data_IF_483292287484
#
_entry.id   IF_483292287484
#
_cell.length_a   1.000
_cell.length_b   1.000
_cell.length_c   1.000
_cell.angle_alpha   90.00
_cell.angle_beta   90.00
_cell.angle_gamma   90.00
#
_symmetry.space_group_name_H-M   'P 1'
#
loop_
_entity.id
_entity.type
_entity.pdbx_description
1 polymer ?
#
# COMPACT_ATOMS: atom_id res chain seq x y z
N UNK A 1 -51.39 -67.26 2.23
CA UNK A 1 -50.15 -67.06 2.44
C UNK A 1 -49.61 -65.91 2.31
N UNK A 2 -49.39 -65.12 2.69
CA UNK A 2 -49.38 -63.45 2.57
C UNK A 2 -48.16 -63.11 2.19
N UNK A 3 -47.95 -62.63 0.60
CA UNK A 3 -46.82 -62.02 -0.47
C UNK A 3 -46.82 -60.39 0.48
N UNK A 4 -46.15 -60.29 1.23
CA UNK A 4 -46.34 -58.43 1.95
C UNK A 4 -45.66 -58.24 3.10
N UNK A 5 -44.18 -58.46 3.20
CA UNK A 5 -43.05 -58.08 3.78
C UNK A 5 -41.83 -58.06 3.32
N UNK A 6 -41.80 -57.49 1.94
CA UNK A 6 -40.26 -56.99 1.81
C UNK A 6 -40.15 -55.98 0.64
N UNK A 7 -41.32 -55.00 0.29
CA UNK A 7 -40.79 -53.87 -0.47
C UNK A 7 -41.08 -52.17 0.83
N UNK A 8 -41.57 -53.01 2.09
CA UNK A 8 -41.70 -51.87 2.52
C UNK A 8 -40.42 -51.80 3.92
N UNK A 9 -39.27 -52.46 3.20
CA UNK A 9 -37.90 -52.17 4.36
C UNK A 9 -37.05 -51.66 3.47
N UNK A 10 -36.95 -51.21 2.64
CA UNK A 10 -36.30 -50.51 1.09
C UNK A 10 -37.05 -49.11 1.23
N UNK A 11 -37.97 -48.70 1.60
CA UNK A 11 -38.20 -47.22 1.94
C UNK A 11 -37.86 -46.51 2.57
N UNK A 12 -37.77 -47.02 4.06
CA UNK A 12 -37.45 -46.43 5.22
C UNK A 12 -35.98 -45.84 5.46
N UNK A 13 -34.71 -46.87 4.23
CA UNK A 13 -33.92 -46.67 4.11
C UNK A 13 -33.07 -45.32 3.60
N UNK A 14 -33.96 -45.02 2.41
CA UNK A 14 -33.71 -44.11 1.39
C UNK A 14 -34.13 -42.25 1.95
N UNK A 15 -35.26 -42.29 2.93
CA UNK A 15 -35.31 -41.24 3.86
C UNK A 15 -34.83 -41.13 4.40
N UNK A 16 -33.94 -41.59 5.41
CA UNK A 16 -33.17 -41.14 6.28
C UNK A 16 -31.55 -40.32 5.68
N UNK A 17 -31.33 -40.69 4.54
CA UNK A 17 -30.34 -39.90 3.83
C UNK A 17 -30.43 -38.67 3.45
N UNK A 18 -31.79 -37.94 3.56
CA UNK A 18 -32.13 -36.92 2.99
C UNK A 18 -32.61 -35.61 4.37
N UNK A 19 -32.83 -36.12 5.16
CA UNK A 19 -32.83 -35.19 6.49
C UNK A 19 -31.82 -34.84 7.81
N UNK A 20 -30.90 -34.00 7.41
CA UNK A 20 -29.82 -33.72 8.06
C UNK A 20 -29.22 -32.08 7.51
N UNK A 21 -30.33 -31.41 7.00
CA UNK A 21 -29.82 -29.77 7.77
C UNK A 21 -28.84 -29.82 8.58
N UNK A 22 -28.36 -29.27 7.73
CA UNK A 22 -27.01 -27.76 8.71
C UNK A 22 -27.08 -27.72 10.20
N UNK A 23 -26.24 -28.70 11.01
CA UNK A 23 -25.65 -28.09 11.83
C UNK A 23 -24.62 -27.04 12.11
N UNK A 24 -25.04 -25.52 12.23
CA UNK A 24 -24.52 -24.78 12.67
C UNK A 24 -24.11 -24.54 13.77
N UNK A 25 -22.89 -25.37 14.22
CA UNK A 25 -22.18 -25.27 15.11
C UNK A 25 -20.84 -24.35 15.28
N UNK A 26 -21.69 -23.49 15.50
CA UNK A 26 -20.69 -22.18 16.10
C UNK A 26 -19.52 -22.40 16.73
N UNK A 27 -18.13 -23.40 16.36
CA UNK A 27 -17.17 -23.46 16.49
C UNK A 27 -16.05 -24.13 15.27
N UNK A 28 -16.15 -23.51 14.03
CA UNK A 28 -14.93 -23.31 12.98
C UNK A 28 -14.52 -22.15 13.82
N UNK A 29 -13.19 -21.70 13.75
CA UNK A 29 -12.36 -20.76 14.26
C UNK A 29 -12.64 -19.85 13.16
N UNK A 30 -13.08 -18.77 13.35
CA UNK A 30 -13.34 -17.77 12.21
C UNK A 30 -12.43 -17.59 10.67
N UNK A 31 -12.50 -18.51 10.05
CA UNK A 31 -11.51 -18.31 8.84
C UNK A 31 -11.65 -17.41 8.58
N UNK A 32 -11.52 -15.96 9.06
CA UNK A 32 -11.62 -14.63 8.65
C UNK A 32 -10.63 -14.76 7.04
N UNK A 33 -11.94 -14.89 6.23
CA UNK A 33 -11.73 -14.56 4.80
C UNK A 33 -10.70 -13.55 4.55
N UNK A 34 -9.59 -14.48 3.48
CA UNK A 34 -8.82 -13.92 3.55
C UNK A 34 -9.00 -12.25 2.41
N UNK A 35 -8.83 -11.46 3.59
CA UNK A 35 -9.56 -10.25 2.60
C UNK A 35 -7.91 -9.65 1.62
N UNK A 36 -8.23 -8.93 0.20
CA UNK A 36 -6.77 -9.02 -0.70
C UNK A 36 -7.26 -7.61 -0.75
N UNK A 37 -6.06 -6.81 -0.25
CA UNK A 37 -6.17 -5.38 -1.03
C UNK A 37 -5.42 -5.33 -1.81
N UNK A 38 -6.30 -4.14 -2.23
CA UNK A 38 -5.54 -3.75 -4.37
C UNK A 38 -4.41 -2.81 -4.04
N UNK A 39 -3.51 -2.99 -4.91
CA UNK A 39 -2.50 -2.11 -5.22
C UNK A 39 -2.04 -1.55 -6.33
N UNK A 40 -1.89 -0.61 -6.67
CA UNK A 40 -1.47 0.09 -7.56
C UNK A 40 -0.21 -0.97 -8.47
N UNK A 41 0.28 -0.73 -10.02
CA UNK A 41 1.24 -1.00 -10.32
C UNK A 41 2.39 0.55 -10.29
N UNK A 42 1.54 1.76 -9.92
CA UNK A 42 2.28 2.71 -10.09
C UNK A 42 2.55 2.78 -8.38
N UNK A 43 2.93 1.79 -7.91
CA UNK A 43 3.30 1.52 -6.52
C UNK A 43 2.84 1.78 -5.21
N UNK A 44 1.36 2.10 -5.21
CA UNK A 44 0.55 2.57 -3.61
C UNK A 44 -0.07 1.31 -3.62
N UNK A 45 -0.96 1.49 -2.47
CA UNK A 45 -2.58 1.02 -2.17
C UNK A 45 -3.77 1.58 -3.13
N UNK A 46 -4.34 0.93 -3.80
CA UNK A 46 -5.95 1.67 -3.87
C UNK A 46 -6.76 1.63 -2.87
N UNK A 47 -6.82 2.95 -2.22
CA UNK A 47 -7.83 3.34 -1.61
C UNK A 47 -8.98 3.12 -1.60
N UNK A 48 -9.91 2.29 -0.42
CA UNK A 48 -11.21 1.79 -0.45
C UNK A 48 -11.03 0.47 -0.89
N UNK A 49 -10.42 -0.05 -2.23
CA UNK A 49 -10.53 -1.32 -2.35
C UNK A 49 -9.74 -2.43 -1.95
N UNK A 50 -10.35 -2.92 -0.22
CA UNK A 50 -10.40 -4.11 0.23
C UNK A 50 -11.65 -5.08 0.10
N UNK A 51 -11.02 -6.57 -0.49
CA UNK A 51 -12.05 -7.83 -0.55
C UNK A 51 -11.88 -8.66 -0.33
N UNK A 52 -13.37 -9.05 0.92
CA UNK A 52 -12.84 -9.91 1.81
C UNK A 52 -13.74 -11.45 1.51
N UNK A 53 -14.73 -11.01 0.48
CA UNK A 53 -15.44 -12.05 0.38
C UNK A 53 -15.62 -12.81 -1.25
N UNK A 54 -14.12 -12.67 -1.84
CA UNK A 54 -13.49 -13.63 -2.53
C UNK A 54 -12.17 -13.58 -2.58
N UNK A 55 -11.84 -15.11 -3.65
CA UNK A 55 -10.77 -15.67 -3.84
C UNK A 55 -9.99 -14.47 -4.40
N UNK A 56 -7.92 -14.36 -4.14
CA UNK A 56 -7.63 -13.34 -5.32
C UNK A 56 -7.77 -13.96 -6.96
N UNK A 57 -7.84 -14.63 -7.30
CA UNK A 57 -8.40 -14.67 -8.41
C UNK A 57 -9.43 -14.34 -9.09
N UNK A 58 -10.57 -13.99 -8.35
CA UNK A 58 -11.74 -13.86 -8.68
C UNK A 58 -12.23 -11.72 -8.10
N UNK A 59 -11.07 -11.80 -6.79
CA UNK A 59 -10.73 -10.12 -7.24
C UNK A 59 -9.90 -9.97 -8.48
N UNK A 60 -8.57 -10.46 -8.93
CA UNK A 60 -7.96 -10.12 -9.65
C UNK A 60 -8.49 -10.14 -11.89
N UNK A 61 -9.41 -11.45 -11.45
CA UNK A 61 -10.58 -10.85 -12.40
C UNK A 61 -11.40 -9.94 -13.04
N UNK A 62 -11.83 -9.30 -11.78
CA UNK A 62 -12.85 -8.49 -11.65
C UNK A 62 -12.24 -6.72 -11.56
N UNK A 63 -11.21 -6.70 -11.17
CA UNK A 63 -10.48 -5.48 -11.25
C UNK A 63 -8.28 -6.18 -12.01
N UNK A 64 -8.77 -6.35 -13.46
CA UNK A 64 -7.57 -6.94 -13.83
C UNK A 64 -6.29 -5.83 -13.89
N UNK A 65 -6.38 -4.22 -13.87
CA UNK A 65 -5.64 -3.35 -13.71
C UNK A 65 -4.99 -3.14 -12.30
N UNK A 66 -5.32 -3.91 -11.31
CA UNK A 66 -4.44 -4.09 -9.97
C UNK A 66 -3.77 -5.16 -9.54
N UNK A 67 -2.93 -5.51 -9.12
CA UNK A 67 -2.13 -6.43 -8.51
C UNK A 67 -3.21 -6.47 -6.86
N UNK A 68 -3.59 -8.07 -6.50
CA UNK A 68 -3.79 -8.26 -4.96
C UNK A 68 -2.39 -8.87 -4.31
N UNK A 69 -3.01 -8.39 -3.15
CA UNK A 69 -1.69 -9.13 -1.91
C UNK A 69 -2.76 -9.29 -0.79
N UNK A 70 -2.18 -10.38 0.31
CA UNK A 70 -3.15 -10.07 1.44
C UNK A 70 -3.08 -9.08 2.39
N UNK A 71 -4.36 -8.66 2.36
CA UNK A 71 -3.98 -6.84 3.69
C UNK A 71 -3.57 -7.58 4.94
N UNK A 72 -3.19 -8.48 5.74
CA UNK A 72 -2.73 -9.06 6.31
C UNK A 72 -1.06 -8.78 6.47
N UNK A 73 -0.51 -8.85 5.14
CA UNK A 73 0.75 -9.04 4.99
C UNK A 73 1.63 -7.80 5.77
N UNK A 74 2.71 -8.24 6.21
CA UNK A 74 3.48 -6.99 6.80
C UNK A 74 3.73 -6.02 5.92
N UNK A 75 3.77 -5.01 5.77
CA UNK A 75 4.73 -3.53 5.12
C UNK A 75 5.63 -3.45 5.42
N UNK A 76 6.88 -3.12 4.74
CA UNK A 76 8.07 -2.46 4.81
C UNK A 76 8.07 -1.21 3.98
N UNK A 77 9.23 -0.47 4.46
CA UNK A 77 9.30 1.00 3.61
C UNK A 77 10.83 0.44 3.00
N UNK A 78 10.66 1.13 1.52
CA UNK A 78 11.77 0.26 0.76
C UNK A 78 13.02 1.68 0.47
N UNK A 79 14.22 1.51 -0.65
CA UNK A 79 14.97 2.51 -1.23
C UNK A 79 14.77 1.31 -1.93
N UNK A 80 14.51 1.81 -3.86
CA UNK A 80 14.17 1.41 -5.01
C UNK A 80 14.84 1.83 -6.15
N UNK A 81 15.22 1.41 -6.90
CA UNK A 81 16.09 1.75 -8.15
C UNK A 81 15.91 0.74 -9.59
N UNK A 82 16.05 1.44 -10.84
CA UNK A 82 15.76 0.34 -11.79
C UNK A 82 17.00 1.23 -12.83
N UNK A 83 17.54 0.31 -12.50
CA UNK A 83 19.45 0.41 -13.90
C UNK A 83 20.12 2.01 -13.26
N UNK A 84 19.84 3.00 -13.88
CA UNK A 84 20.69 4.07 -13.73
C UNK A 84 19.39 5.81 -13.46
N UNK A 85 17.78 4.62 -13.37
CA UNK A 85 17.58 5.81 -12.57
C UNK A 85 17.40 6.19 -11.35
N UNK A 86 17.13 7.88 -11.32
CA UNK A 86 16.83 8.03 -9.72
C UNK A 86 16.57 6.94 -8.51
N UNK A 87 17.29 6.64 -7.49
CA UNK A 87 16.86 5.99 -6.89
C UNK A 87 15.21 6.72 -5.82
N UNK A 88 14.49 5.78 -5.81
CA UNK A 88 13.14 6.14 -5.07
C UNK A 88 12.82 5.44 -4.09
N UNK A 89 12.35 5.88 -2.67
CA UNK A 89 11.72 5.43 -2.09
C UNK A 89 10.44 5.45 -1.36
N UNK A 90 9.96 4.06 -0.84
CA UNK A 90 8.30 3.42 -1.19
C UNK A 90 7.85 3.34 0.61
N UNK A 91 6.89 3.71 0.90
CA UNK A 91 6.97 3.21 2.35
C UNK A 91 5.46 2.62 2.04
N UNK A 92 5.19 1.50 2.98
CA UNK A 92 3.65 0.58 3.23
C UNK A 92 3.46 -0.35 2.13
N UNK A 93 4.83 -0.95 1.21
CA UNK A 93 4.39 -2.15 0.89
C UNK A 93 4.78 -3.34 1.37
N UNK A 94 4.24 -4.41 1.24
CA UNK A 94 4.58 -6.14 1.54
C UNK A 94 5.58 -6.37 0.49
N UNK A 95 6.81 -7.47 0.99
CA UNK A 95 7.49 -7.91 -0.05
C UNK A 95 6.42 -8.87 -1.67
N UNK A 96 6.07 -9.41 -1.48
CA UNK A 96 5.17 -9.58 -2.44
C UNK A 96 4.71 -8.56 -3.40
N UNK A 97 4.57 -7.45 -2.98
CA UNK A 97 4.34 -6.54 -4.52
C UNK A 97 5.92 -5.73 -4.67
N UNK A 98 6.87 -6.04 -3.63
CA UNK A 98 7.85 -5.58 -3.89
C UNK A 98 8.46 -6.04 -4.86
N UNK A 99 8.21 -7.56 -4.69
CA UNK A 99 8.52 -8.80 -6.02
C UNK A 99 7.94 -8.75 -6.80
N UNK A 100 7.04 -8.67 -7.02
CA UNK A 100 6.15 -8.25 -8.46
C UNK A 100 6.22 -6.71 -8.84
N UNK A 101 6.78 -5.77 -8.72
CA UNK A 101 7.31 -4.66 -9.22
C UNK A 101 8.63 -5.32 -9.71
N UNK A 102 9.80 -5.80 -9.16
CA UNK A 102 10.89 -6.46 -9.58
C UNK A 102 10.72 -7.06 -10.67
N UNK A 103 9.96 -8.11 -10.86
CA UNK A 103 9.89 -9.43 -11.50
C UNK A 103 9.35 -8.04 -13.28
N UNK A 104 8.16 -7.42 -12.61
CA UNK A 104 7.40 -6.70 -14.08
C UNK A 104 8.52 -5.12 -14.29
N UNK A 105 9.20 -4.65 -13.79
CA UNK A 105 9.80 -3.31 -13.92
C UNK A 105 11.22 -3.46 -14.00
N UNK A 106 11.73 -4.33 -12.70
CA UNK A 106 13.05 -4.53 -12.90
C UNK A 106 13.69 -3.50 -11.77
N UNK A 107 12.30 -3.36 -10.96
CA UNK A 107 12.90 -2.19 -9.65
C UNK A 107 13.94 -3.02 -8.77
N UNK A 108 15.32 -2.50 -8.46
CA UNK A 108 15.34 -3.75 -6.98
C UNK A 108 15.11 -2.71 -5.49
N UNK A 109 14.42 -3.53 -4.79
CA UNK A 109 14.00 -3.37 -3.83
C UNK A 109 14.99 -3.99 -2.24
N UNK A 110 15.07 -2.77 -1.35
CA UNK A 110 16.05 -2.84 -0.67
C UNK A 110 15.39 -2.12 0.30
N UNK A 111 15.17 -3.08 1.59
CA UNK A 111 14.59 -2.50 2.66
C UNK A 111 15.00 -1.90 3.74
N UNK A 112 14.84 -0.40 4.20
CA UNK A 112 15.24 0.58 5.31
C UNK A 112 14.16 0.65 5.70
N UNK A 113 14.64 1.09 7.40
CA UNK A 113 13.63 1.69 8.52
C UNK A 113 12.32 2.49 8.20
N UNK A 114 11.45 2.29 8.71
CA UNK A 114 10.84 3.76 8.03
C UNK A 114 10.33 4.32 9.13
N UNK A 115 11.42 4.01 10.18
CA UNK A 115 11.57 5.57 10.99
C UNK A 115 12.69 6.54 10.34
N UNK A 116 13.27 6.25 9.78
CA UNK A 116 14.23 6.93 8.49
C UNK A 116 13.83 7.94 8.18
N UNK A 117 12.27 7.81 7.34
CA UNK A 117 11.85 9.37 6.90
C UNK A 117 11.84 10.40 7.81
N UNK A 118 12.06 11.58 8.10
CA UNK A 118 11.64 12.74 8.23
C UNK A 118 10.70 13.49 7.53
N UNK A 119 9.73 14.20 8.67
CA UNK A 119 8.86 15.27 8.28
C UNK A 119 9.26 16.71 8.01
N UNK A 120 9.45 17.72 7.27
CA UNK A 120 10.28 18.51 7.23
C UNK A 120 9.01 20.07 6.79
N UNK A 121 9.01 21.15 7.77
CA UNK A 121 8.15 21.87 7.49
C UNK A 121 9.29 23.40 6.80
N UNK A 122 8.96 23.41 5.26
CA UNK A 122 9.74 23.94 4.38
C UNK A 122 9.09 25.39 4.27
N UNK A 123 9.64 26.89 4.58
CA UNK A 123 9.37 28.25 4.31
C UNK A 123 10.22 28.45 2.96
N UNK A 124 9.42 28.44 1.63
CA UNK A 124 10.02 28.75 0.50
C UNK A 124 10.15 30.56 0.71
N UNK A 125 10.78 31.15 0.02
CA UNK A 125 11.28 32.53 -0.02
C UNK A 125 11.36 32.78 -1.05
N UNK A 126 10.87 33.67 -2.23
CA UNK A 126 11.23 34.48 -3.52
C UNK A 126 11.82 35.34 -3.33
N UNK A 127 12.47 36.13 -3.86
CA UNK A 127 13.40 37.17 -4.08
C UNK A 127 13.51 37.77 -5.31
N UNK A 128 12.76 38.84 -5.62
CA UNK A 128 13.10 39.47 -6.82
C UNK A 128 15.05 39.68 -7.54
N UNK A 129 15.78 39.60 -8.10
CA UNK A 129 16.80 39.92 -8.31
C UNK A 129 16.69 41.80 -8.59
N UNK A 130 15.64 41.90 -9.52
CA UNK A 130 15.79 43.38 -10.17
C UNK A 130 15.06 44.19 -8.98
N UNK A 131 13.84 44.14 -8.09
CA UNK A 131 13.52 44.91 -7.40
C UNK A 131 14.10 44.45 -6.08
N UNK A 132 14.45 43.22 -5.21
CA UNK A 132 15.08 43.22 -4.35
C UNK A 132 14.00 43.07 -3.20
N UNK A 133 12.77 42.63 -3.69
CA UNK A 133 11.40 42.68 -3.11
C UNK A 133 10.90 41.24 -2.82
N UNK A 134 10.32 40.38 -1.35
CA UNK A 134 10.09 39.54 -1.41
C UNK A 134 8.76 39.26 -1.76
N UNK A 135 8.09 37.82 -2.23
CA UNK A 135 7.02 37.52 -2.46
C UNK A 135 6.55 36.92 -1.14
N UNK A 136 5.45 36.52 -0.89
CA UNK A 136 4.53 35.96 0.30
C UNK A 136 5.49 34.85 0.60
N UNK A 137 5.74 34.24 1.87
CA UNK A 137 6.82 33.28 2.38
C UNK A 137 5.47 31.79 1.96
N UNK A 138 5.94 31.03 1.29
CA UNK A 138 5.12 29.86 1.09
C UNK A 138 5.30 28.52 1.87
N UNK A 139 4.43 28.18 2.59
CA UNK A 139 4.45 27.23 3.67
C UNK A 139 4.37 25.14 3.15
N UNK A 140 5.51 24.43 3.20
CA UNK A 140 5.50 23.09 2.38
C UNK A 140 5.44 22.06 3.56
N UNK A 141 4.83 21.37 3.45
CA UNK A 141 5.39 20.24 4.27
C UNK A 141 6.09 19.12 3.28
N UNK A 142 7.43 18.64 2.91
CA UNK A 142 7.79 17.60 2.91
C UNK A 142 8.05 16.61 3.27
N UNK A 143 7.81 15.18 3.60
CA UNK A 143 8.40 14.00 3.83
C UNK A 143 9.87 13.35 2.91
N UNK A 144 10.93 13.60 3.65
CA UNK A 144 12.27 13.68 3.26
C UNK A 144 13.08 12.12 3.72
N UNK A 145 13.53 12.01 2.92
CA UNK A 145 14.08 10.10 2.61
C UNK A 145 15.12 10.23 3.91
N UNK A 146 15.50 9.09 4.03
CA UNK A 146 17.00 8.69 5.19
C UNK A 146 17.91 9.71 5.49
N UNK A 147 18.59 9.32 4.10
CA UNK A 147 20.08 9.97 3.71
C UNK A 147 20.31 11.41 3.55
N UNK A 148 18.64 12.21 3.34
CA UNK A 148 18.22 13.56 3.58
C UNK A 148 18.44 14.39 4.79
N UNK A 149 17.45 13.39 5.96
CA UNK A 149 17.37 13.31 7.39
C UNK A 149 18.35 13.90 7.97
N UNK A 150 19.71 13.17 8.20
CA UNK A 150 21.24 13.09 9.00
C UNK A 150 21.28 14.50 8.43
N UNK A 151 21.45 15.38 6.93
CA UNK A 151 21.27 16.56 6.29
C UNK A 151 21.19 17.34 6.30
N UNK A 152 19.90 17.66 7.12
CA UNK A 152 18.77 18.86 7.33
C UNK A 152 19.10 19.00 8.86
N UNK A 153 18.76 20.52 8.88
CA UNK A 153 18.92 20.46 10.27
C UNK A 153 17.74 21.86 10.59
N UNK A 154 16.99 22.29 11.44
CA UNK A 154 16.57 23.41 11.50
C UNK A 154 17.16 24.80 11.12
N UNK A 155 16.60 25.52 10.94
CA UNK A 155 17.24 26.69 10.29
C UNK A 155 18.39 26.77 8.75
N UNK A 156 18.29 25.40 8.65
CA UNK A 156 18.78 24.93 7.33
C UNK A 156 17.99 26.10 6.03
N UNK A 157 19.31 27.03 5.22
CA UNK A 157 18.59 27.52 4.30
C UNK A 157 19.29 27.01 2.81
N UNK A 158 18.42 26.35 1.84
CA UNK A 158 19.34 26.17 0.44
C UNK A 158 18.72 26.86 -0.45
N UNK A 159 19.78 26.89 -1.74
CA UNK A 159 19.31 27.71 -2.68
C UNK A 159 18.32 26.47 -3.57
N UNK A 160 16.63 26.79 -3.85
CA UNK A 160 15.93 25.86 -4.51
C UNK A 160 16.29 26.07 -5.83
N UNK A 161 16.33 27.42 -6.41
CA UNK A 161 15.84 28.21 -7.50
C UNK A 161 16.81 29.41 -7.80
N UNK A 162 17.67 29.45 -8.41
CA UNK A 162 18.00 30.89 -9.10
C UNK A 162 18.75 31.13 -10.65
N UNK A 163 17.63 32.13 -11.22
CA UNK A 163 17.29 32.70 -12.24
C UNK A 163 18.46 33.92 -12.20
N UNK A 164 18.57 34.62 -13.52
CA UNK A 164 18.38 35.85 -13.91
C UNK A 164 17.92 37.10 -13.20
N UNK A 165 16.25 36.76 -12.81
CA UNK A 165 15.75 37.71 -12.32
C UNK A 165 15.27 37.12 -10.40
N UNK A 166 15.37 36.40 -10.51
CA UNK A 166 14.93 35.86 -9.06
C UNK A 166 16.20 34.95 -8.22
N UNK A 167 15.65 34.51 -7.43
CA UNK A 167 16.54 33.48 -6.32
C UNK A 167 15.35 33.33 -5.21
N UNK A 168 14.82 32.22 -5.24
CA UNK A 168 14.23 31.27 -4.05
C UNK A 168 15.08 29.98 -3.40
N UNK A 169 14.42 30.84 -2.75
CA UNK A 169 15.22 30.23 -0.94
C UNK A 169 14.45 28.70 -0.31
N UNK A 170 15.03 27.81 0.35
CA UNK A 170 14.00 27.27 1.19
C UNK A 170 14.42 27.13 2.78
N UNK A 171 13.55 27.36 3.67
CA UNK A 171 14.50 27.17 4.51
C UNK A 171 13.67 26.37 5.85
N UNK A 172 14.68 25.04 6.23
CA UNK A 172 13.74 23.93 6.74
C UNK A 172 13.42 24.51 8.71
N UNK A 173 12.67 23.94 8.60
CA UNK A 173 12.04 24.10 9.68
C UNK A 173 11.38 22.64 10.86
N UNK A 174 11.44 22.36 11.87
CA UNK A 174 10.70 21.45 12.42
C UNK A 174 9.09 21.88 12.60
N UNK A 175 8.77 20.83 12.29
CA UNK A 175 6.99 20.69 12.71
C UNK A 175 6.39 20.81 13.85
N UNK A 176 5.79 21.78 14.17
CA UNK A 176 6.25 22.21 15.66
C UNK A 176 4.27 21.33 16.24
#
# INVERSE_FOLDING_TARGET
MKTGSLITLFLISVTFLLSGTCNKNDDIPLVTNPCWQAFSPLGADVNGLLICDKTKAEAEAAWPQYWFYNSTETKYCWRAQQGANPVFYAGNIPQSMADKMWASFGYTYVKVDCNSFCNWQILEKHKSKITGLYKPTLLYYETLFPDSCSKLFVGKIVTYRETTDSLITREFSKKM
#
